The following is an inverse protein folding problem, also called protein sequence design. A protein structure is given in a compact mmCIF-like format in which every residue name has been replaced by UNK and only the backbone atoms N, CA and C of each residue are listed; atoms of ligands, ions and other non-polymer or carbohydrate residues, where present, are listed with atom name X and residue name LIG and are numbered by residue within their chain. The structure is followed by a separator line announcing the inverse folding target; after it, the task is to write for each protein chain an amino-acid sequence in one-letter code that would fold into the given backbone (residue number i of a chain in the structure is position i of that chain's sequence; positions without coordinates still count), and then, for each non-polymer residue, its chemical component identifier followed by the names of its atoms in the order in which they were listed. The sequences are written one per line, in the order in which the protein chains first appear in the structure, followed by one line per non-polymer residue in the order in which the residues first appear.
data_IF_909997529057
#
_entry.id   IF_909997529057
#
_cell.length_a   1.000
_cell.length_b   1.000
_cell.length_c   1.000
_cell.angle_alpha   90.00
_cell.angle_beta   90.00
_cell.angle_gamma   90.00
#
_symmetry.space_group_name_H-M   'P 1'
#
loop_
_entity.id
_entity.type
_entity.pdbx_description
1 polymer ?
#
# COMPACT_ATOMS: atom_id res chain seq x y z
N UNK A 1 19.74 -3.46 28.11
CA UNK A 1 19.90 -2.20 28.66
C UNK A 1 19.42 -0.81 28.50
N UNK A 2 18.44 -0.43 29.19
CA UNK A 2 18.31 0.48 28.40
C UNK A 2 18.43 2.20 28.88
N UNK A 3 19.11 2.98 27.26
CA UNK A 3 19.77 3.90 27.50
C UNK A 3 19.29 5.12 28.18
N UNK A 4 19.00 5.52 29.13
CA UNK A 4 18.26 6.86 29.82
C UNK A 4 18.56 8.38 29.08
N UNK A 5 19.37 8.52 28.19
CA UNK A 5 19.44 9.48 27.48
C UNK A 5 18.59 9.82 26.36
N UNK A 6 19.21 8.20 25.96
CA UNK A 6 18.08 8.08 24.32
C UNK A 6 16.55 8.24 24.77
N UNK A 7 16.03 7.55 26.08
CA UNK A 7 14.89 7.47 26.86
C UNK A 7 14.18 9.20 26.67
N UNK A 8 14.94 9.26 27.61
CA UNK A 8 14.60 11.09 27.25
C UNK A 8 14.06 11.72 26.39
N UNK A 9 15.17 11.80 24.85
CA UNK A 9 15.06 12.23 23.96
C UNK A 9 13.89 11.35 23.24
N UNK A 10 13.46 10.80 23.70
CA UNK A 10 12.21 9.89 22.85
C UNK A 10 10.93 10.26 23.14
N UNK A 11 10.94 11.12 24.71
CA UNK A 11 9.84 11.51 25.36
C UNK A 11 9.93 12.94 25.09
N UNK A 12 10.88 13.72 24.73
CA UNK A 12 11.20 15.03 24.14
C UNK A 12 10.48 15.32 23.21
N UNK A 13 10.46 14.26 22.29
CA UNK A 13 10.43 14.05 21.04
C UNK A 13 8.73 13.65 20.58
N UNK A 14 8.48 12.92 22.06
CA UNK A 14 6.59 12.44 21.70
C UNK A 14 6.33 14.15 21.87
N UNK A 15 6.77 14.66 22.95
CA UNK A 15 6.21 15.88 23.62
C UNK A 15 6.11 17.22 22.71
N UNK A 16 6.88 17.12 21.74
CA UNK A 16 7.31 17.99 20.50
C UNK A 16 6.04 18.08 19.23
N UNK A 17 6.08 16.22 19.32
CA UNK A 17 5.01 15.86 18.29
C UNK A 17 3.76 15.87 18.86
N UNK A 18 2.99 16.04 20.34
CA UNK A 18 1.94 16.55 20.77
C UNK A 18 1.40 17.93 20.50
N UNK A 19 2.55 18.62 20.76
CA UNK A 19 2.45 20.27 20.55
C UNK A 19 1.95 20.53 19.10
N UNK A 20 2.88 19.82 18.33
CA UNK A 20 2.27 20.03 16.62
C UNK A 20 0.79 19.67 16.51
N UNK A 21 0.51 18.62 16.81
CA UNK A 21 -0.68 17.86 16.46
C UNK A 21 -2.34 19.03 17.51
N UNK A 22 -1.77 19.18 18.44
CA UNK A 22 -2.83 20.11 19.55
C UNK A 22 -2.63 21.46 18.53
N UNK A 23 -1.73 22.08 17.84
CA UNK A 23 -1.72 23.21 17.81
C UNK A 23 -2.45 23.02 15.86
N UNK A 24 -2.70 21.79 15.30
CA UNK A 24 -3.23 21.58 14.06
C UNK A 24 -4.78 20.85 14.51
N UNK A 25 -5.26 21.43 15.69
CA UNK A 25 -6.45 20.88 15.81
C UNK A 25 -6.67 19.35 15.95
N UNK A 26 -5.71 18.25 16.01
CA UNK A 26 -5.60 16.88 15.71
C UNK A 26 -5.23 16.37 17.17
N UNK A 27 -6.35 16.06 17.84
CA UNK A 27 -6.35 14.97 19.23
C UNK A 27 -5.77 13.61 19.13
N UNK A 28 -4.69 13.48 19.35
CA UNK A 28 -3.99 12.20 19.75
C UNK A 28 -4.45 11.64 20.75
N UNK A 29 -5.22 10.61 21.08
CA UNK A 29 -5.60 9.40 21.44
C UNK A 29 -4.57 8.25 21.40
N UNK A 30 -4.77 7.22 22.71
CA UNK A 30 -3.61 6.11 22.73
C UNK A 30 -4.88 5.27 22.12
N UNK A 31 -4.09 4.54 21.10
CA UNK A 31 -4.38 3.15 20.53
C UNK A 31 -2.93 1.85 20.54
N UNK A 32 -3.70 0.88 20.53
CA UNK A 32 -3.10 0.14 20.94
C UNK A 32 -3.21 -0.60 19.72
N UNK A 33 -3.99 -0.41 18.68
CA UNK A 33 -3.56 -0.79 17.28
C UNK A 33 -2.62 -1.00 16.20
N UNK A 34 -2.20 -2.50 16.71
CA UNK A 34 -0.57 -2.36 16.20
C UNK A 34 -0.68 -1.85 14.35
N UNK A 35 -1.93 -2.22 13.62
CA UNK A 35 -1.67 -2.16 12.23
C UNK A 35 -2.09 -0.91 12.15
N UNK A 36 -2.64 0.16 13.06
CA UNK A 36 -2.57 1.71 12.73
C UNK A 36 -1.49 2.22 13.25
N UNK A 37 -0.53 1.77 13.73
CA UNK A 37 0.84 1.98 14.88
C UNK A 37 1.74 1.68 13.14
N UNK A 38 2.06 0.78 12.75
CA UNK A 38 2.60 0.06 11.21
C UNK A 38 2.32 0.95 10.19
N UNK A 39 1.24 1.25 10.07
CA UNK A 39 0.35 1.64 8.85
C UNK A 39 0.80 3.56 8.74
N UNK A 40 1.08 4.10 9.98
CA UNK A 40 1.32 5.40 10.17
C UNK A 40 2.84 5.34 10.46
N UNK A 41 3.82 4.47 10.77
CA UNK A 41 5.25 4.25 10.58
C UNK A 41 5.17 4.09 8.67
N UNK A 42 4.83 3.13 8.43
CA UNK A 42 5.18 2.67 6.71
C UNK A 42 4.55 4.20 6.37
N UNK A 43 3.64 5.29 6.47
CA UNK A 43 3.35 6.43 6.03
C UNK A 43 4.00 7.66 6.14
N UNK A 44 4.74 7.42 6.79
CA UNK A 44 6.22 8.47 7.64
C UNK A 44 7.36 7.78 6.81
N UNK A 45 7.37 6.66 6.49
CA UNK A 45 8.83 6.06 6.31
C UNK A 45 8.38 5.53 4.15
N UNK A 46 7.36 6.22 3.69
CA UNK A 46 7.01 5.67 2.34
C UNK A 46 7.95 6.14 1.07
N UNK A 47 8.91 6.74 1.73
CA UNK A 47 9.87 7.30 -0.08
C UNK A 47 10.69 5.87 -0.23
N UNK A 48 11.06 5.15 1.45
CA UNK A 48 11.55 3.81 1.43
C UNK A 48 11.04 2.59 1.38
N UNK A 49 9.97 2.55 0.47
CA UNK A 49 8.96 1.68 0.24
C UNK A 49 9.98 0.60 -0.63
N UNK A 50 10.31 -1.07 -0.26
CA UNK A 50 10.64 -2.03 -0.81
C UNK A 50 9.39 -2.91 -0.83
N UNK A 51 9.20 -3.87 -2.15
CA UNK A 51 8.89 -5.01 -2.49
C UNK A 51 10.11 -6.02 -2.60
N UNK A 52 9.42 -7.10 -2.22
CA UNK A 52 10.26 -8.11 -2.27
C UNK A 52 10.39 -8.41 -4.06
N UNK A 53 11.49 -8.90 -4.36
CA UNK A 53 11.47 -9.22 -5.82
C UNK A 53 11.56 -10.52 -5.99
N UNK A 54 13.10 -11.28 -5.25
CA UNK A 54 13.29 -12.76 -5.67
C UNK A 54 14.46 -12.89 -5.08
N UNK A 55 15.19 -13.76 -4.42
CA UNK A 55 17.00 -14.22 -4.26
C UNK A 55 16.88 -13.36 -2.53
N UNK A 56 16.41 -13.13 -1.94
CA UNK A 56 16.19 -12.64 -0.37
C UNK A 56 15.81 -10.90 -1.31
N UNK A 57 16.53 -10.36 -1.99
CA UNK A 57 16.67 -8.99 -2.72
C UNK A 57 15.23 -8.35 -2.79
N UNK A 58 15.12 -6.76 -2.78
CA UNK A 58 13.87 -6.18 -2.78
C UNK A 58 14.29 -5.10 -3.82
N UNK A 59 12.92 -4.18 -4.03
CA UNK A 59 12.88 -3.59 -5.07
C UNK A 59 12.54 -2.00 -4.74
N UNK A 60 13.56 -0.69 -5.08
CA UNK A 60 12.75 0.02 -4.14
C UNK A 60 11.32 0.70 -5.11
N UNK A 61 9.95 1.56 -4.34
CA UNK A 61 9.07 1.63 -5.48
C UNK A 61 9.29 2.75 -5.76
N UNK A 62 9.99 3.50 -5.33
CA UNK A 62 10.20 5.39 -5.87
C UNK A 62 11.03 5.39 -7.10
N UNK A 63 11.80 4.65 -7.52
CA UNK A 63 12.86 4.41 -8.45
C UNK A 63 12.92 3.50 -9.06
N UNK A 64 12.51 2.23 -8.78
CA UNK A 64 13.23 0.89 -9.88
C UNK A 64 14.37 0.63 -9.18
N UNK A 65 15.03 1.30 -8.78
CA UNK A 65 16.17 0.23 -7.83
C UNK A 65 16.22 -0.67 -6.83
N UNK A 66 16.90 -1.34 -7.23
CA UNK A 66 16.83 -3.15 -6.78
C UNK A 66 18.20 -3.29 -6.17
N UNK A 67 18.51 -4.43 -5.60
CA UNK A 67 19.48 -4.97 -4.80
C UNK A 67 19.60 -4.11 -3.14
N UNK A 68 18.25 -4.55 -2.87
CA UNK A 68 18.29 -4.07 -1.49
C UNK A 68 18.10 -5.44 -0.42
N UNK A 69 18.53 -6.10 0.44
CA UNK A 69 18.63 -6.90 1.59
C UNK A 69 18.31 -6.62 3.02
N UNK A 70 17.35 -7.26 3.28
CA UNK A 70 17.34 -7.02 4.85
C UNK A 70 18.46 -7.38 5.51
N UNK A 71 18.65 -6.63 6.62
CA UNK A 71 19.81 -6.63 7.50
C UNK A 71 19.56 -7.62 8.37
N UNK A 72 20.69 -8.41 8.29
CA UNK A 72 20.52 -9.68 9.58
C UNK A 72 20.21 -9.19 10.66
N UNK A 73 20.24 -8.23 11.54
CA UNK A 73 19.82 -7.48 12.56
C UNK A 73 18.93 -6.87 12.86
N UNK A 74 17.81 -7.33 11.35
CA UNK A 74 16.61 -6.72 11.62
C UNK A 74 15.35 -7.43 12.39
N UNK A 75 14.47 -7.98 12.62
CA UNK A 75 13.40 -8.73 13.12
C UNK A 75 12.82 -9.11 12.13
N UNK A 76 12.44 -8.93 10.55
CA UNK A 76 12.14 -9.08 9.34
C UNK A 76 13.37 -10.09 8.81
N UNK A 77 14.35 -10.12 9.33
CA UNK A 77 14.97 -10.81 8.81
C UNK A 77 14.91 -12.50 8.43
N UNK A 78 14.87 -13.13 7.39
CA UNK A 78 14.76 -14.35 7.17
C UNK A 78 12.60 -14.35 7.06
N UNK A 79 11.77 -14.07 7.30
CA UNK A 79 10.69 -13.83 7.08
C UNK A 79 10.37 -13.40 5.51
N UNK A 80 11.41 -12.73 4.92
CA UNK A 80 11.07 -12.20 3.44
C UNK A 80 9.27 -11.38 2.97
N UNK A 81 9.17 -10.57 4.07
CA UNK A 81 7.67 -10.27 3.90
C UNK A 81 7.69 -9.51 2.19
N UNK A 82 6.97 -9.19 1.91
CA UNK A 82 6.30 -9.14 0.54
C UNK A 82 6.54 -7.28 0.35
N UNK A 83 5.98 -5.92 1.15
CA UNK A 83 6.54 -4.79 1.44
C UNK A 83 7.10 -4.95 2.67
N UNK A 84 7.85 -3.80 2.72
CA UNK A 84 8.65 -3.45 3.41
C UNK A 84 8.66 -1.81 3.98
N UNK A 85 8.91 -0.90 4.67
CA UNK A 85 9.67 0.21 4.90
C UNK A 85 10.93 -0.10 5.54
N UNK A 86 11.61 1.34 5.08
CA UNK A 86 13.42 1.30 5.83
C UNK A 86 13.43 2.27 6.76
N UNK A 87 13.53 2.70 7.67
CA UNK A 87 14.31 3.67 8.39
C UNK A 87 15.88 3.72 7.81
N UNK A 88 16.60 3.28 7.39
CA UNK A 88 18.05 3.35 7.58
C UNK A 88 18.29 2.35 5.86
N UNK A 89 18.84 3.14 4.93
CA UNK A 89 19.50 2.68 3.68
C UNK A 89 20.97 2.18 3.91
N UNK A 90 21.40 1.46 4.26
CA UNK A 90 23.00 1.69 4.45
C UNK A 90 24.06 0.34 3.50
N UNK A 91 24.78 1.14 2.71
CA UNK A 91 25.37 1.06 1.67
C UNK A 91 27.16 0.07 2.12
N UNK A 92 27.15 -1.16 1.45
CA UNK A 92 28.26 -1.58 2.20
C UNK A 92 28.87 -2.41 1.04
N UNK A 93 29.17 -3.81 1.20
CA UNK A 93 29.43 -4.83 0.16
C UNK A 93 28.40 -4.89 -0.59
N UNK A 94 27.34 -4.95 0.15
CA UNK A 94 25.14 -4.94 -0.16
C UNK A 94 25.06 -3.87 0.39
N UNK A 95 23.61 -3.01 -0.51
CA UNK A 95 23.06 -2.46 0.62
C UNK A 95 21.74 -2.79 0.79
N UNK A 96 21.85 -2.65 2.52
CA UNK A 96 20.90 -2.72 3.34
C UNK A 96 19.68 -2.22 3.86
N UNK A 97 18.66 -2.78 4.15
CA UNK A 97 17.42 -2.03 4.60
C UNK A 97 17.34 -2.76 6.40
N UNK A 98 17.45 -1.45 7.30
CA UNK A 98 17.45 -1.68 8.49
C UNK A 98 16.69 -1.13 9.22
N UNK A 99 16.26 -1.63 10.17
CA UNK A 99 14.99 -0.85 11.11
C UNK A 99 13.56 -0.94 10.42
N UNK A 100 13.61 -2.25 10.04
CA UNK A 100 12.37 -2.15 9.04
C UNK A 100 11.08 -2.67 9.54
N UNK A 101 10.13 -2.11 9.23
CA UNK A 101 8.53 -2.28 9.23
C UNK A 101 7.97 -3.14 7.97
N UNK A 102 7.44 -4.09 8.35
CA UNK A 102 6.33 -4.81 6.97
C UNK A 102 5.49 -3.92 6.61
N UNK A 103 5.21 -3.71 5.50
CA UNK A 103 3.52 -3.39 5.34
C UNK A 103 2.82 -4.32 4.52
N UNK A 104 1.10 -3.77 4.80
CA UNK A 104 0.73 -5.03 4.23
C UNK A 104 -0.19 -4.20 2.82
N UNK A 105 -0.36 -4.76 1.85
CA UNK A 105 -0.85 -4.64 0.62
C UNK A 105 -2.07 -3.84 0.70
N UNK A 106 -2.95 -3.79 1.57
CA UNK A 106 -4.04 -3.55 1.39
C UNK A 106 -3.90 -2.11 2.14
N UNK A 107 -2.47 -1.86 2.78
CA UNK A 107 -2.66 -0.35 3.25
C UNK A 107 -2.18 1.01 2.02
N UNK A 108 -1.69 -0.05 1.15
CA UNK A 108 -0.68 0.80 0.04
C UNK A 108 -2.00 1.99 -0.59
N UNK A 109 -2.87 1.58 -0.80
CA UNK A 109 -3.81 2.59 -1.16
C UNK A 109 -3.97 4.08 -0.81
N UNK A 110 -3.80 3.73 0.63
CA UNK A 110 -4.45 4.88 1.89
C UNK A 110 -2.88 5.63 1.45
N UNK A 111 -1.61 4.94 1.64
CA UNK A 111 -0.63 5.48 1.95
C UNK A 111 0.45 5.59 1.29
N UNK A 112 0.75 5.30 0.02
CA UNK A 112 1.00 5.23 -1.36
C UNK A 112 0.71 5.22 -2.24
N UNK A 113 -0.75 6.49 -2.51
CA UNK A 113 -1.65 6.95 -3.55
C UNK A 113 -0.78 7.41 -4.79
N UNK A 114 0.44 8.13 -4.77
CA UNK A 114 1.61 8.48 -5.75
C UNK A 114 2.55 7.53 -6.34
N UNK A 115 2.30 6.41 -5.80
CA UNK A 115 3.27 5.30 -6.51
C UNK A 115 2.29 4.49 -7.11
N UNK A 116 0.82 4.15 -7.38
CA UNK A 116 -0.47 3.50 -7.72
C UNK A 116 -0.71 4.26 -9.47
N UNK A 117 -0.80 3.20 -9.99
CA UNK A 117 -1.67 3.71 -11.31
C UNK A 117 -2.57 2.72 -11.41
N UNK A 118 -3.66 3.08 -12.24
CA UNK A 118 -5.04 2.26 -12.51
C UNK A 118 -5.09 1.84 -14.38
N UNK A 119 -5.68 0.66 -13.96
CA UNK A 119 -5.56 0.17 -15.59
C UNK A 119 -7.20 -0.33 -15.75
N UNK A 120 -7.60 -0.21 -16.48
CA UNK A 120 -9.47 -0.72 -16.94
C UNK A 120 -8.55 -2.24 -17.78
N UNK A 121 -9.83 -3.13 -16.85
CA UNK A 121 -9.64 -4.36 -17.58
C UNK A 121 -11.08 -4.94 -18.08
N UNK A 122 -11.69 -5.23 -17.91
CA UNK A 122 -13.11 -5.62 -18.74
C UNK A 122 -14.37 -5.01 -18.12
N UNK A 123 -15.10 -4.53 -18.84
CA UNK A 123 -16.63 -4.25 -18.62
C UNK A 123 -17.50 -5.37 -18.78
N UNK A 124 -18.47 -5.52 -18.17
CA UNK A 124 -19.43 -6.68 -18.18
C UNK A 124 -20.49 -6.66 -17.74
N UNK A 125 -22.01 -7.16 -17.93
CA UNK A 125 -23.22 -6.94 -17.12
C UNK A 125 -23.39 -7.91 -16.12
N UNK A 126 -23.58 -7.27 -15.26
CA UNK A 126 -23.47 -8.46 -13.60
C UNK A 126 -24.91 -8.39 -13.12
N UNK A 127 -25.20 -9.61 -13.30
CA UNK A 127 -26.64 -10.35 -13.19
C UNK A 127 -27.11 -10.12 -11.71
N UNK A 128 -26.62 -10.43 -11.30
CA UNK A 128 -27.00 -10.16 -9.25
C UNK A 128 -27.17 -9.00 -9.04
N UNK A 129 -26.19 -7.51 -9.30
CA UNK A 129 -26.23 -6.45 -8.87
C UNK A 129 -27.25 -5.49 -9.94
N UNK A 130 -27.76 -5.89 -10.98
CA UNK A 130 -28.34 -5.76 -11.92
C UNK A 130 -27.31 -4.11 -12.71
N UNK A 131 -26.36 -4.50 -12.91
CA UNK A 131 -25.56 -3.46 -13.01
C UNK A 131 -24.43 -3.39 -14.18
N UNK A 132 -24.05 -2.52 -14.84
CA UNK A 132 -23.11 -2.76 -15.85
C UNK A 132 -21.86 -2.09 -15.00
N UNK A 133 -20.38 -3.22 -14.70
CA UNK A 133 -19.53 -3.04 -13.63
C UNK A 133 -18.29 -2.86 -15.02
N UNK A 134 -17.19 -2.48 -14.47
CA UNK A 134 -15.89 -2.50 -15.16
C UNK A 134 -14.70 -2.99 -13.73
N UNK A 135 -14.39 -3.61 -14.27
CA UNK A 135 -13.34 -3.82 -13.44
C UNK A 135 -12.11 -2.92 -13.36
N UNK A 136 -11.25 -2.74 -12.44
CA UNK A 136 -10.03 -1.41 -12.62
C UNK A 136 -9.21 -2.44 -11.57
N UNK A 137 -7.74 -2.71 -12.43
CA UNK A 137 -6.30 -3.01 -11.68
C UNK A 137 -6.25 -1.84 -11.00
N UNK A 138 -5.75 -1.67 -9.39
CA UNK A 138 -4.59 -0.77 -9.23
C UNK A 138 -3.23 -1.52 -9.26
N UNK A 139 -2.06 -1.04 -9.47
CA UNK A 139 -1.04 -1.67 -9.31
C UNK A 139 0.17 -0.53 -9.29
N UNK A 140 1.48 -1.02 -8.82
CA UNK A 140 2.55 -0.13 -8.29
C UNK A 140 3.29 0.05 -9.54
N UNK A 141 3.39 1.61 -9.95
CA UNK A 141 4.05 2.29 -11.26
C UNK A 141 5.28 1.14 -11.58
N UNK A 142 5.90 1.01 -11.10
CA UNK A 142 7.23 0.76 -10.98
C UNK A 142 7.59 -0.77 -11.05
N UNK A 143 6.50 -1.79 -10.28
CA UNK A 143 7.20 -3.06 -10.55
C UNK A 143 5.69 -3.82 -11.17
N UNK A 144 4.54 -3.26 -11.30
CA UNK A 144 3.51 -3.92 -11.92
C UNK A 144 2.81 -4.30 -11.36
N UNK A 145 3.18 -4.69 -9.78
CA UNK A 145 1.91 -5.74 -9.20
C UNK A 145 1.20 -5.00 -9.03
N UNK A 146 0.26 -5.99 -8.56
CA UNK A 146 -1.25 -5.54 -8.40
C UNK A 146 -1.56 -5.26 -6.63
N UNK A 147 -1.78 -4.06 -6.84
CA UNK A 147 -2.28 -3.94 -4.93
C UNK A 147 -3.88 -3.68 -4.78
N UNK A 148 -4.46 -3.89 -6.05
CA UNK A 148 -6.21 -3.75 -5.55
C UNK A 148 -6.53 -4.08 -6.98
N UNK A 149 -8.43 -4.74 -6.42
CA UNK A 149 -9.32 -5.31 -8.36
C UNK A 149 -10.15 -4.31 -7.73
N UNK A 150 -10.71 -2.69 -8.38
CA UNK A 150 -11.79 -2.75 -8.06
C UNK A 150 -13.06 -3.08 -9.07
N UNK A 151 -14.39 -2.89 -8.27
CA UNK A 151 -15.33 -2.56 -9.58
C UNK A 151 -16.12 -1.64 -9.06
N UNK A 152 -16.21 -0.89 -10.47
CA UNK A 152 -16.85 0.43 -10.66
C UNK A 152 -18.20 0.22 -11.45
N UNK A 153 -19.19 0.78 -11.00
CA UNK A 153 -20.26 1.00 -11.90
C UNK A 153 -20.18 2.07 -12.84
N UNK A 154 -20.50 1.58 -14.24
CA UNK A 154 -20.51 2.42 -15.07
C UNK A 154 -21.95 2.74 -15.64
N UNK A 155 -22.20 3.89 -16.35
CA UNK A 155 -23.04 4.95 -16.83
C UNK A 155 -22.81 5.72 -17.65
N UNK A 156 -24.27 5.68 -18.68
CA UNK A 156 -24.37 6.58 -19.96
C UNK A 156 -23.81 5.33 -20.87
N UNK A 157 -23.39 6.27 -22.03
CA UNK A 157 -23.76 5.30 -23.59
C UNK A 157 -22.77 4.06 -23.39
N UNK A 158 -21.53 4.12 -23.11
CA UNK A 158 -20.62 2.58 -22.76
C UNK A 158 -21.53 1.55 -22.06
N UNK A 159 -22.44 1.92 -20.45
CA UNK A 159 -23.07 1.34 -19.93
C UNK A 159 -23.95 0.74 -20.38
N UNK A 160 -25.17 1.21 -21.30
CA UNK A 160 -26.01 1.03 -22.80
C UNK A 160 -25.46 0.15 -23.49
N UNK A 161 -23.97 0.32 -24.11
CA UNK A 161 -23.34 -1.14 -25.03
C UNK A 161 -23.72 -2.23 -25.02
N UNK A 162 -22.80 -2.05 -23.59
CA UNK A 162 -22.85 -3.77 -22.92
C UNK A 162 -23.85 -4.09 -22.25
N UNK A 163 -24.66 -3.45 -22.03
CA UNK A 163 -26.19 -3.88 -21.64
C UNK A 163 -27.03 -4.55 -22.38
N UNK A 164 -27.04 -3.93 -23.71
CA UNK A 164 -27.50 -4.45 -25.02
C UNK A 164 -27.03 -5.61 -25.31
N UNK A 165 -25.45 -5.50 -25.62
CA UNK A 165 -24.96 -6.86 -25.69
C UNK A 165 -25.01 -7.88 -24.97
N UNK A 166 -25.32 -7.73 -23.68
CA UNK A 166 -25.57 -8.45 -22.54
C UNK A 166 -26.87 -9.60 -22.56
N UNK A 167 -27.98 -8.82 -23.55
CA UNK A 167 -29.66 -8.96 -24.21
C UNK A 167 -29.23 -9.81 -25.13
N UNK A 168 -28.47 -9.37 -26.25
CA UNK A 168 -28.50 -9.79 -27.50
C UNK A 168 -27.70 -11.66 -27.36
N UNK A 169 -26.86 -12.08 -26.19
CA UNK A 169 -26.73 -12.91 -25.90
C UNK A 169 -27.03 -13.77 -24.90
N UNK A 170 -28.55 -13.38 -24.71
CA UNK A 170 -29.44 -14.07 -23.83
C UNK A 170 -28.70 -14.10 -22.41
N UNK A 171 -28.02 -13.67 -21.88
CA UNK A 171 -27.29 -13.76 -20.70
C UNK A 171 -28.33 -12.71 -19.59
N UNK A 172 -29.50 -12.19 -20.27
CA UNK A 172 -30.40 -11.46 -19.55
C UNK A 172 -32.17 -11.96 -19.83
N UNK A 173 -32.95 -12.37 -18.67
CA UNK A 173 -34.00 -12.61 -18.87
C UNK A 173 -34.50 -11.56 -18.88
N UNK A 174 -35.23 -10.95 -20.02
CA UNK A 174 -36.17 -9.72 -20.13
C UNK A 174 -37.48 -10.60 -20.31
N UNK A 175 -38.72 -10.21 -19.28
CA UNK A 175 -39.92 -10.73 -19.78
C UNK A 175 -40.44 -9.43 -20.60
N UNK A 176 -40.50 -9.56 -21.99
CA UNK A 176 -41.20 -8.97 -23.26
C UNK A 176 -42.44 -8.79 -22.57
#
# INVERSE_FOLDING_TARGET
FLNSKVLREVQNIRYQLFRVLHRNGIRATESRDEDAIGKSIAAGLIENLLEYNSRHAYQRIKDGSWGFYIHPSSVTFGEDPQFIVAAEIVSTNKTYARVNQQVKREWLKEIAPQFISEAPRSIYYDEEADKVIQEVSLYLKQTRSIVDLEKRQVTGEQAVEVFVEALMENKIDYPL
#
